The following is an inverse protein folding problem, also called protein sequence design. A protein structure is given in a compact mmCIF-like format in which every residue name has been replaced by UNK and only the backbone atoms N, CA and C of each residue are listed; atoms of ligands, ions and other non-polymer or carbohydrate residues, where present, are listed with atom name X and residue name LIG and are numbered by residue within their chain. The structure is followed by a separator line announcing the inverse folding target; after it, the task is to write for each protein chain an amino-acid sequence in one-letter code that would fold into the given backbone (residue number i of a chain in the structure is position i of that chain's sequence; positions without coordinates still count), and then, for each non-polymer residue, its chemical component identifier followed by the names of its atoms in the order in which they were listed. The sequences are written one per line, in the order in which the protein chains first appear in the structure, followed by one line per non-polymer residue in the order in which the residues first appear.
data_IF_860394304450
#
_entry.id   IF_860394304450
#
_cell.length_a   1.000
_cell.length_b   1.000
_cell.length_c   1.000
_cell.angle_alpha   90.00
_cell.angle_beta   90.00
_cell.angle_gamma   90.00
#
_symmetry.space_group_name_H-M   'P 1'
#
loop_
_entity.id
_entity.type
_entity.pdbx_description
1 polymer ?
#
# COMPACT_ATOMS: atom_id res chain seq x y z
N UNK A 1 15.85 -19.74 5.62
CA UNK A 1 15.63 -19.75 4.06
C UNK A 1 14.24 -20.50 3.52
N UNK A 2 13.13 -21.34 4.39
CA UNK A 2 12.08 -21.19 3.97
C UNK A 2 11.24 -19.80 4.22
N UNK A 3 11.14 -19.41 4.62
CA UNK A 3 10.43 -18.16 4.70
C UNK A 3 10.19 -17.43 3.24
N UNK A 4 11.95 -17.06 2.81
CA UNK A 4 11.58 -16.08 1.83
C UNK A 4 11.49 -16.41 0.68
N UNK A 5 11.15 -17.87 0.33
CA UNK A 5 10.26 -18.64 -0.32
C UNK A 5 9.61 -18.39 -1.05
N UNK A 6 8.72 -18.83 0.26
CA UNK A 6 7.07 -18.64 0.80
C UNK A 6 6.04 -17.29 0.63
N UNK A 7 7.13 -16.29 1.20
CA UNK A 7 6.70 -14.94 0.62
C UNK A 7 6.78 -14.57 -0.59
N UNK A 8 7.44 -14.51 -1.45
CA UNK A 8 7.81 -14.31 -3.29
C UNK A 8 6.53 -15.19 -3.71
N UNK A 9 6.70 -16.31 -3.27
CA UNK A 9 5.49 -17.04 -4.05
C UNK A 9 3.95 -16.68 -3.63
N UNK A 10 3.80 -16.43 -2.51
CA UNK A 10 2.78 -15.65 -1.81
C UNK A 10 2.47 -14.35 -2.92
N UNK A 11 3.11 -13.09 -3.19
CA UNK A 11 2.91 -12.33 -3.70
C UNK A 11 2.75 -12.65 -5.07
N UNK A 12 3.77 -13.63 -5.77
CA UNK A 12 3.40 -13.95 -6.98
C UNK A 12 2.16 -14.62 -7.14
N UNK A 13 1.74 -15.47 -6.51
CA UNK A 13 0.43 -15.94 -6.41
C UNK A 13 -0.78 -15.12 -6.37
N UNK A 14 -1.15 -14.20 -5.33
CA UNK A 14 -1.48 -12.89 -5.79
C UNK A 14 -1.38 -11.91 -6.65
N UNK A 15 -0.76 -11.93 -7.46
CA UNK A 15 -0.51 -11.21 -8.31
C UNK A 15 -1.18 -11.77 -9.86
N UNK A 16 -0.82 -12.94 -9.87
CA UNK A 16 -1.38 -13.90 -10.75
C UNK A 16 -3.26 -14.19 -11.11
N UNK A 17 -3.30 -14.37 -9.27
CA UNK A 17 -4.81 -14.70 -9.06
C UNK A 17 -5.61 -13.65 -9.49
N UNK A 18 -4.96 -12.24 -9.27
CA UNK A 18 -6.46 -11.22 -8.89
C UNK A 18 -5.70 -10.07 -9.96
N UNK A 19 -4.80 -10.49 -10.90
CA UNK A 19 -4.61 -9.24 -11.91
C UNK A 19 -3.47 -9.73 -13.31
N UNK A 20 -3.90 -10.99 -13.57
CA UNK A 20 -3.06 -11.81 -14.32
C UNK A 20 -2.63 -10.81 -15.36
N UNK A 21 -3.63 -9.82 -16.29
CA UNK A 21 -3.38 -8.97 -16.97
C UNK A 21 -3.75 -7.21 -16.91
N UNK A 22 -3.27 -7.09 -15.49
CA UNK A 22 -3.41 -5.62 -14.78
C UNK A 22 -1.85 -5.37 -15.07
N UNK A 23 -1.55 -4.00 -15.45
CA UNK A 23 -0.41 -3.63 -15.12
C UNK A 23 0.13 -3.59 -13.47
N UNK A 24 1.17 -3.98 -12.76
CA UNK A 24 1.62 -4.29 -12.06
C UNK A 24 1.46 -2.93 -10.86
N UNK A 25 1.47 -2.03 -11.13
CA UNK A 25 1.88 -0.80 -10.99
C UNK A 25 0.19 -0.47 -10.50
N UNK A 26 -0.92 -0.82 -11.17
CA UNK A 26 -2.50 -0.99 -10.76
C UNK A 26 -2.54 -1.84 -9.45
N UNK A 27 -2.22 -3.26 -9.72
CA UNK A 27 -2.04 -3.79 -8.16
C UNK A 27 -1.32 -3.55 -6.67
N UNK A 28 -0.13 -2.42 -7.45
CA UNK A 28 0.15 -2.01 -5.90
C UNK A 28 -1.10 -0.80 -5.57
N UNK A 29 -1.88 0.00 -6.63
CA UNK A 29 -2.33 1.14 -6.12
C UNK A 29 -3.24 0.46 -5.22
N UNK A 30 -3.80 -0.86 -5.63
CA UNK A 30 -5.05 -1.52 -4.94
C UNK A 30 -4.87 -2.45 -3.62
N UNK A 31 -4.01 -2.84 -3.42
CA UNK A 31 -2.97 -3.27 -2.25
C UNK A 31 -2.87 -1.96 -1.17
N UNK A 32 -2.36 -1.16 -1.47
CA UNK A 32 -1.85 0.25 -0.58
C UNK A 32 -3.24 0.49 -0.35
N UNK A 33 -4.30 0.85 -0.86
CA UNK A 33 -5.72 0.97 -0.47
C UNK A 33 -6.45 -0.25 0.69
N UNK A 34 -5.82 -1.68 -0.09
CA UNK A 34 -6.63 -2.44 1.00
C UNK A 34 -5.74 -2.61 2.14
N UNK A 35 -4.31 -2.39 2.26
CA UNK A 35 -3.77 -2.11 3.26
C UNK A 35 -3.66 -1.07 4.53
N UNK A 36 -4.29 0.18 3.94
CA UNK A 36 -4.76 1.51 4.37
C UNK A 36 -6.01 0.88 5.00
N UNK A 37 -6.64 0.62 4.17
CA UNK A 37 -8.01 0.28 4.91
C UNK A 37 -7.95 -0.75 6.00
N UNK A 38 -7.84 -1.81 5.83
CA UNK A 38 -7.53 -2.95 6.66
C UNK A 38 -6.44 -2.38 8.07
N UNK A 39 -5.81 -1.53 7.87
CA UNK A 39 -5.05 -1.23 9.02
C UNK A 39 -5.90 -0.12 10.10
N UNK A 40 -6.71 0.56 9.05
CA UNK A 40 -7.35 1.21 10.29
C UNK A 40 -8.60 -0.08 10.42
N UNK A 41 -9.37 -0.62 10.15
CA UNK A 41 -10.38 -1.62 11.01
C UNK A 41 -9.62 -2.14 11.84
N UNK A 42 -8.32 -2.98 11.46
CA UNK A 42 -7.11 -3.63 12.57
C UNK A 42 -7.43 -2.69 13.92
N UNK A 43 -6.45 -1.55 13.85
CA UNK A 43 -6.50 -0.12 15.00
C UNK A 43 -7.84 0.34 15.42
N UNK A 44 -8.96 -0.33 14.83
CA UNK A 44 -10.17 0.61 15.01
C UNK A 44 -9.70 1.77 15.33
N UNK A 45 -9.07 2.51 13.85
CA UNK A 45 -9.09 4.28 14.35
C UNK A 45 -9.64 4.40 12.82
N UNK A 46 -10.42 6.03 13.01
CA UNK A 46 -10.38 6.58 11.44
C UNK A 46 -9.14 6.70 10.40
N UNK A 47 -9.79 6.75 9.23
CA UNK A 47 -9.57 6.40 8.19
C UNK A 47 -8.04 7.65 8.32
N UNK A 48 -8.44 8.85 8.82
CA UNK A 48 -7.72 10.22 8.94
C UNK A 48 -6.87 9.97 10.02
N UNK A 49 -6.54 8.99 10.64
CA UNK A 49 -5.64 9.17 11.82
C UNK A 49 -4.42 8.31 11.16
N UNK A 50 -3.42 9.01 11.82
CA UNK A 50 -1.79 8.76 11.17
C UNK A 50 -1.41 7.38 11.29
N UNK A 51 -1.95 6.68 12.29
CA UNK A 51 -1.90 4.71 12.56
C UNK A 51 -2.05 4.23 11.31
N UNK A 52 -2.98 4.48 10.39
CA UNK A 52 -3.20 3.78 9.27
C UNK A 52 -2.45 3.94 8.26
N UNK A 53 -2.48 4.72 7.94
CA UNK A 53 -0.79 5.45 7.11
C UNK A 53 0.22 5.02 7.24
N UNK A 54 0.68 5.40 8.53
CA UNK A 54 2.14 5.08 8.58
C UNK A 54 2.26 3.19 8.47
N UNK A 55 0.89 2.25 8.18
CA UNK A 55 1.09 1.04 8.18
C UNK A 55 1.02 0.89 6.87
N UNK A 56 0.72 1.22 6.39
CA UNK A 56 0.59 1.08 4.50
C UNK A 56 2.29 1.84 3.77
N UNK A 57 2.99 3.03 4.90
CA UNK A 57 4.49 3.47 4.28
C UNK A 57 5.06 2.50 4.89
N UNK A 58 4.97 1.91 6.00
CA UNK A 58 6.19 0.36 6.40
C UNK A 58 5.90 -0.51 5.60
N UNK A 59 4.51 -1.25 5.06
CA UNK A 59 4.46 -2.59 4.68
C UNK A 59 4.94 -2.41 3.22
N UNK A 60 4.95 -1.00 2.02
CA UNK A 60 5.46 -1.08 1.30
C UNK A 60 7.24 -1.08 1.39
N UNK A 61 7.58 -0.06 2.14
CA UNK A 61 9.14 0.30 2.19
C UNK A 61 9.78 -0.85 2.52
N UNK A 62 9.01 -2.33 3.41
CA UNK A 62 9.51 -3.48 3.93
C UNK A 62 9.25 -4.53 2.50
N UNK A 63 8.35 -4.42 1.72
CA UNK A 63 8.31 -5.39 0.40
C UNK A 63 9.40 -4.55 -0.29
N UNK A 64 9.77 -2.77 -0.69
CA UNK A 64 10.72 -2.47 -1.71
C UNK A 64 12.31 -2.85 -0.57
N UNK A 65 12.38 -3.04 0.27
CA UNK A 65 13.31 -3.19 1.02
C UNK A 65 13.68 -4.92 0.74
N UNK A 66 12.81 -5.76 0.39
CA UNK A 66 13.04 -7.68 0.38
C UNK A 66 13.46 -7.33 -1.16
N UNK A 67 12.32 -6.92 -1.85
CA UNK A 67 13.22 -6.68 -3.44
C UNK A 67 14.36 -6.32 -4.19
N UNK A 68 15.18 -5.41 -3.06
CA UNK A 68 16.60 -4.64 -3.14
C UNK A 68 17.24 -5.84 -2.46
N UNK A 69 16.95 -6.91 -1.41
CA UNK A 69 17.98 -8.12 -1.05
C UNK A 69 17.70 -8.94 -1.94
N UNK A 70 16.60 -9.54 -2.33
CA UNK A 70 16.60 -10.88 -2.93
C UNK A 70 15.83 -10.95 -4.81
N UNK A 71 15.76 -10.44 -4.95
CA UNK A 71 15.48 -9.80 -6.58
C UNK A 71 16.78 -9.70 -7.05
N UNK A 72 17.06 -10.39 -8.34
CA UNK A 72 18.45 -10.12 -9.09
C UNK A 72 17.82 -9.26 -10.31
N UNK A 73 16.81 -8.65 -10.96
CA UNK A 73 16.68 -8.47 -12.04
C UNK A 73 16.20 -6.65 -11.38
N UNK A 74 16.63 -6.04 -9.75
CA UNK A 74 16.46 -4.59 -9.40
C UNK A 74 16.47 -3.44 -10.06
N UNK A 75 15.44 -2.58 -9.87
CA UNK A 75 15.91 -1.07 -10.18
C UNK A 75 14.95 0.18 -9.70
N UNK A 76 16.01 0.63 -9.20
CA UNK A 76 15.41 2.16 -8.38
C UNK A 76 14.32 2.96 -9.48
N UNK A 77 13.94 2.49 -10.71
CA UNK A 77 13.19 3.26 -10.91
C UNK A 77 11.55 2.89 -10.79
N UNK A 78 11.85 1.25 -10.64
CA UNK A 78 10.78 0.09 -10.24
C UNK A 78 9.94 0.84 -9.20
N UNK A 79 10.74 0.71 -8.02
CA UNK A 79 11.01 0.62 -6.63
C UNK A 79 9.82 2.11 -6.40
N UNK A 80 10.53 3.61 -6.85
CA UNK A 80 9.72 4.48 -7.00
C UNK A 80 8.36 4.42 -7.63
N UNK A 81 7.94 3.65 -8.69
CA UNK A 81 7.18 3.67 -9.25
C UNK A 81 6.17 2.94 -8.37
N UNK A 82 6.71 1.96 -7.52
CA UNK A 82 5.65 0.86 -6.56
C UNK A 82 5.27 1.77 -5.40
N UNK A 83 6.21 2.67 -4.62
CA UNK A 83 6.18 3.50 -3.60
C UNK A 83 5.16 4.33 -3.64
N UNK A 84 5.27 5.48 -5.18
CA UNK A 84 4.46 6.10 -5.85
C UNK A 84 3.11 5.22 -5.77
N UNK A 85 3.01 4.25 -6.63
CA UNK A 85 1.73 3.35 -6.71
C UNK A 85 0.59 3.34 -5.56
N UNK A 86 1.69 2.75 -4.44
CA UNK A 86 0.93 2.17 -3.53
C UNK A 86 0.78 3.12 -2.48
N UNK A 87 1.27 4.66 -2.48
CA UNK A 87 1.20 5.48 -1.50
C UNK A 87 0.05 6.67 -1.93
N UNK A 88 -0.11 6.65 -3.41
CA UNK A 88 -0.04 8.16 -3.63
C UNK A 88 -1.79 8.48 -3.28
N UNK A 89 -2.65 7.10 -2.97
CA UNK A 89 -4.06 7.35 -3.01
C UNK A 89 -4.34 7.32 -1.59
N UNK A 90 -4.15 6.15 -0.46
CA UNK A 90 -3.53 6.65 0.73
C UNK A 90 -3.34 7.85 1.20
N UNK A 91 -2.21 8.37 0.99
CA UNK A 91 -1.96 10.11 1.19
C UNK A 91 -2.51 11.17 1.11
N UNK A 92 -3.70 10.92 -0.31
CA UNK A 92 -4.00 12.01 -1.10
C UNK A 92 -5.65 12.10 -0.14
N UNK A 93 -6.01 11.01 0.13
CA UNK A 93 -7.31 10.36 1.17
C UNK A 93 -7.42 10.80 2.23
N UNK A 94 -5.83 10.46 2.98
CA UNK A 94 -5.37 10.87 4.36
C UNK A 94 -5.87 12.35 4.55
N UNK A 95 -5.16 13.12 3.65
CA UNK A 95 -5.44 14.62 3.76
C UNK A 95 -6.51 14.85 3.25
N UNK A 96 -7.07 14.70 2.13
CA UNK A 96 -8.55 14.74 2.22
C UNK A 96 -9.29 14.71 3.20
N UNK A 97 -9.62 13.38 3.70
CA UNK A 97 -10.69 13.86 5.18
C UNK A 97 -9.53 13.81 6.37
N UNK A 98 -8.21 14.26 6.67
CA UNK A 98 -8.00 15.05 7.57
C UNK A 98 -8.06 17.04 7.77
N UNK A 99 -7.45 17.18 6.58
CA UNK A 99 -8.10 18.89 6.02
C UNK A 99 -9.30 19.47 5.38
N UNK A 100 -10.19 18.84 4.62
CA UNK A 100 -10.81 19.57 4.03
C UNK A 100 -12.09 18.84 4.65
N UNK A 101 -12.80 19.78 5.73
CA UNK A 101 -13.99 18.63 6.15
C UNK A 101 -15.49 19.07 5.25
N UNK A 102 -15.47 19.89 4.55
CA UNK A 102 -16.61 19.23 3.58
C UNK A 102 -16.69 18.33 3.14
N UNK A 103 -15.75 17.57 2.63
CA UNK A 103 -15.58 16.34 2.26
C UNK A 103 -16.47 15.12 2.76
N UNK A 104 -16.28 15.44 4.26
CA UNK A 104 -16.25 15.09 5.21
C UNK A 104 -17.95 14.58 5.89
N UNK A 105 -18.89 16.09 5.09
CA UNK A 105 -20.37 15.97 5.48
C UNK A 105 -20.14 16.53 6.82
N UNK A 106 -19.13 16.37 7.81
CA UNK A 106 -19.11 17.30 9.31
C UNK A 106 -19.60 18.48 8.82
N UNK A 107 -20.69 19.10 9.52
CA UNK A 107 -21.39 20.12 9.30
C UNK A 107 -20.68 20.95 10.93
N UNK A 108 -19.68 21.54 11.02
CA UNK A 108 -19.10 22.04 12.24
C UNK A 108 -20.82 22.99 12.84
N UNK A 109 -21.51 22.47 13.76
CA UNK A 109 -22.29 22.74 14.81
C UNK A 109 -21.57 24.13 15.50
#
# INVERSE_FOLDING_TARGET
MLHITDYGRLMDWIVDTFAPQYPDKIVHTYVGLAIWLGAAVVMRRPLASRGPLIAVIVAESLNELYDVLFRTLWSWQDTKGDMLATWFWPVVLFAALRWLPWLTGRVKD
#
